data_IF_931698768610
#
_entry.id   IF_931698768610
#
_cell.length_a   1.000
_cell.length_b   1.000
_cell.length_c   1.000
_cell.angle_alpha   90.00
_cell.angle_beta   90.00
_cell.angle_gamma   90.00
#
_symmetry.space_group_name_H-M   'P 1'
#
loop_
_entity.id
_entity.type
_entity.pdbx_description
1 polymer ?
#
# COMPACT_ATOMS: atom_id res chain seq x y z
N UNK A 1 -11.02 -20.61 -0.31
CA UNK A 1 -9.71 -20.79 -0.80
C UNK A 1 -9.34 -19.80 -2.21
N UNK A 2 -10.35 -19.21 -2.84
CA UNK A 2 -10.34 -18.33 -3.71
C UNK A 2 -11.34 -16.85 -3.32
N UNK A 3 -11.72 -16.86 -2.05
CA UNK A 3 -12.16 -15.92 -0.94
C UNK A 3 -11.52 -14.65 -1.48
N UNK A 4 -10.07 -14.23 -1.52
CA UNK A 4 -8.98 -13.34 -1.24
C UNK A 4 -8.98 -13.17 -2.68
N UNK A 5 -8.83 -14.16 -3.96
CA UNK A 5 -8.63 -14.14 -5.51
C UNK A 5 -10.02 -13.62 -5.55
N UNK A 6 -11.08 -13.54 -5.45
CA UNK A 6 -12.42 -12.91 -5.60
C UNK A 6 -12.66 -12.01 -5.09
N UNK A 7 -12.09 -11.75 -3.93
CA UNK A 7 -12.56 -10.15 -3.65
C UNK A 7 -11.02 -8.85 -4.02
N UNK A 8 -10.24 -9.91 -4.58
CA UNK A 8 -9.73 -9.02 -5.32
C UNK A 8 -9.62 -8.69 -7.30
N UNK A 9 -10.70 -9.77 -7.25
CA UNK A 9 -11.26 -9.47 -8.91
C UNK A 9 -12.41 -8.44 -8.97
N UNK A 10 -13.55 -8.31 -7.36
CA UNK A 10 -14.23 -7.74 -7.30
C UNK A 10 -14.34 -7.26 -6.64
N UNK A 11 -13.45 -5.86 -6.53
CA UNK A 11 -13.09 -5.27 -5.64
C UNK A 11 -13.72 -4.01 -5.16
N UNK A 12 -15.42 -3.53 -5.64
CA UNK A 12 -16.15 -3.25 -5.55
C UNK A 12 -17.05 -3.29 -3.76
N UNK A 13 -17.56 -2.51 -3.59
CA UNK A 13 -17.58 -2.39 -2.24
C UNK A 13 -19.93 -3.02 -2.45
N UNK A 14 -19.78 -3.91 -1.62
CA UNK A 14 -21.41 -4.55 -1.24
C UNK A 14 -21.99 -3.42 -0.16
N UNK A 15 -23.55 -2.49 0.19
CA UNK A 15 -23.54 -2.05 0.76
C UNK A 15 -24.90 -2.37 1.39
N UNK A 16 -25.34 -3.58 1.86
CA UNK A 16 -26.73 -4.14 2.51
C UNK A 16 -27.45 -3.09 3.51
N UNK A 17 -28.29 -2.46 2.69
CA UNK A 17 -29.65 -1.16 2.98
C UNK A 17 -30.46 -1.58 3.13
N UNK A 18 -31.34 -1.94 4.58
CA UNK A 18 -32.34 -2.07 3.97
C UNK A 18 -33.72 -3.44 3.52
N UNK A 19 -32.12 -4.32 3.65
CA UNK A 19 -32.66 -5.57 2.95
C UNK A 19 -32.14 -5.56 1.50
N UNK A 20 -31.66 -4.66 0.99
CA UNK A 20 -31.31 -4.62 -0.30
C UNK A 20 -29.63 -3.94 -0.42
N UNK A 21 -29.17 -4.95 -1.21
CA UNK A 21 -27.89 -4.95 -1.55
C UNK A 21 -27.46 -3.72 -2.91
N UNK A 22 -26.52 -2.75 -2.62
CA UNK A 22 -25.98 -1.77 -3.19
C UNK A 22 -24.53 -1.87 -3.97
N UNK A 23 -24.26 -2.18 -4.98
CA UNK A 23 -22.98 -2.56 -5.72
C UNK A 23 -22.70 -1.20 -5.76
N UNK A 24 -21.00 -0.55 -5.03
CA UNK A 24 -20.33 0.62 -5.38
C UNK A 24 -18.90 0.05 -6.40
N UNK A 25 -19.27 0.93 -7.45
CA UNK A 25 -17.70 0.47 -8.09
C UNK A 25 -16.32 0.58 -7.74
N UNK A 26 -15.60 0.49 -7.61
CA UNK A 26 -14.18 0.40 -7.62
C UNK A 26 -14.11 1.90 -7.74
N UNK A 27 -13.55 3.29 -7.13
CA UNK A 27 -13.54 4.48 -7.60
C UNK A 27 -11.68 4.60 -8.69
N UNK A 28 -12.05 5.10 -9.77
CA UNK A 28 -10.37 5.49 -10.29
C UNK A 28 -9.31 5.85 -9.28
N UNK A 29 -8.37 5.49 -10.05
CA UNK A 29 -7.37 6.27 -8.77
C UNK A 29 -7.11 7.40 -8.88
N UNK A 30 -7.73 8.42 -9.55
CA UNK A 30 -7.36 9.95 -9.88
C UNK A 30 -8.88 10.33 -8.80
N UNK A 31 -9.64 9.71 -8.18
CA UNK A 31 -10.64 9.89 -7.31
C UNK A 31 -10.25 9.70 -6.28
N UNK A 32 -9.67 8.67 -5.89
CA UNK A 32 -8.87 8.32 -4.68
C UNK A 32 -7.73 9.35 -4.20
N UNK A 33 -6.60 9.84 -5.32
CA UNK A 33 -5.56 11.12 -5.03
C UNK A 33 -6.15 12.09 -4.93
N UNK A 34 -6.90 12.89 -5.45
CA UNK A 34 -7.76 13.99 -5.02
C UNK A 34 -8.33 14.04 -3.52
N UNK A 35 -8.57 12.81 -3.13
CA UNK A 35 -9.41 12.88 -2.09
C UNK A 35 -7.91 12.62 -0.91
N UNK A 36 -7.32 12.08 -0.84
CA UNK A 36 -5.89 11.99 -0.60
C UNK A 36 -4.97 13.32 0.31
N UNK A 37 -5.01 13.93 -1.29
CA UNK A 37 -4.23 15.63 -1.80
C UNK A 37 -5.63 16.28 -0.61
N UNK A 38 -6.85 16.24 -0.79
CA UNK A 38 -7.49 17.15 0.17
C UNK A 38 -7.21 16.88 1.46
N UNK A 39 -7.16 15.45 2.18
CA UNK A 39 -6.93 15.21 3.35
C UNK A 39 -5.71 15.28 3.91
N UNK A 40 -5.03 15.66 2.90
CA UNK A 40 -3.09 16.10 3.11
C UNK A 40 -3.13 17.40 3.53
N UNK A 41 -3.55 18.27 3.02
CA UNK A 41 -4.11 19.59 3.27
C UNK A 41 -4.44 20.35 4.79
N UNK A 42 -3.93 21.55 5.20
CA UNK A 42 -4.44 22.04 6.18
C UNK A 42 -5.41 22.24 6.46
N UNK A 43 -6.85 22.08 5.67
CA UNK A 43 -7.75 22.56 5.61
C UNK A 43 -8.84 21.27 5.80
N UNK A 44 -8.42 20.38 6.51
CA UNK A 44 -9.22 19.07 6.45
C UNK A 44 -10.52 19.18 7.09
N UNK A 45 -11.17 20.51 7.38
CA UNK A 45 -12.69 20.20 7.72
C UNK A 45 -13.35 20.28 6.49
N UNK A 46 -14.36 19.45 6.17
CA UNK A 46 -15.52 19.29 4.94
C UNK A 46 -17.12 20.22 5.54
N UNK A 47 -17.31 21.15 4.79
CA UNK A 47 -18.93 21.76 4.81
C UNK A 47 -19.80 20.16 4.78
N UNK A 48 -21.40 20.65 5.16
CA UNK A 48 -21.85 19.53 4.99
C UNK A 48 -22.06 19.42 3.43
N UNK A 49 -22.07 20.08 2.89
CA UNK A 49 -22.26 20.80 1.15
C UNK A 49 -21.06 19.79 0.17
N UNK A 50 -19.68 20.32 1.15
CA UNK A 50 -18.50 19.64 0.01
C UNK A 50 -18.46 17.85 0.08
N UNK A 51 -19.09 17.68 1.46
CA UNK A 51 -19.03 16.01 1.91
C UNK A 51 -20.22 15.52 1.20
N UNK A 52 -20.82 15.93 0.89
CA UNK A 52 -22.19 15.59 0.25
C UNK A 52 -21.95 15.60 -0.78
N UNK A 53 -21.32 16.06 -1.83
CA UNK A 53 -20.66 16.31 -3.08
C UNK A 53 -19.28 15.13 -3.32
N UNK A 54 -18.91 15.22 -2.36
CA UNK A 54 -17.56 14.19 -2.19
C UNK A 54 -18.66 12.49 -2.15
N UNK A 55 -19.49 12.63 -1.43
CA UNK A 55 -20.05 11.05 -1.29
C UNK A 55 -20.60 10.79 -2.26
N UNK A 56 -21.57 11.79 -3.03
CA UNK A 56 -22.29 11.69 -4.69
C UNK A 56 -20.97 11.37 -5.71
N UNK A 57 -20.23 11.85 -5.30
CA UNK A 57 -18.93 11.35 -6.30
C UNK A 57 -18.74 9.86 -6.59
N UNK A 58 -17.93 9.70 -4.95
CA UNK A 58 -17.75 8.18 -4.67
C UNK A 58 -18.58 6.99 -5.16
N UNK A 59 -20.06 7.59 -4.71
CA UNK A 59 -20.70 6.27 -5.29
C UNK A 59 -21.56 6.24 -6.12
N UNK A 60 -21.22 7.28 -6.73
CA UNK A 60 -21.47 7.54 -8.52
C UNK A 60 -22.79 7.08 -8.94
N UNK A 61 -23.24 6.19 -9.95
CA UNK A 61 -24.51 5.99 -10.44
C UNK A 61 -25.21 4.80 -8.89
N UNK A 62 -24.76 4.89 -8.06
CA UNK A 62 -25.09 3.98 -6.71
C UNK A 62 -25.94 4.78 -5.75
N UNK A 63 -25.63 6.18 -5.81
CA UNK A 63 -26.47 7.38 -5.48
C UNK A 63 -27.59 7.91 -6.16
N UNK A 64 -27.37 7.47 -7.16
CA UNK A 64 -29.02 7.58 -7.87
C UNK A 64 -30.16 6.13 -7.75
N UNK A 65 -29.34 4.98 -8.05
CA UNK A 65 -29.91 3.66 -7.17
C UNK A 65 -30.60 4.13 -5.74
N UNK A 66 -29.85 3.96 -4.95
CA UNK A 66 -30.32 4.24 -3.08
C UNK A 66 -31.43 5.76 -3.22
N UNK A 67 -31.34 6.88 -4.25
CA UNK A 67 -32.30 7.48 -4.23
C UNK A 67 -33.80 6.95 -4.77
N UNK A 68 -33.37 6.43 -6.07
CA UNK A 68 -34.51 5.56 -7.00
C UNK A 68 -35.30 4.88 -5.74
N UNK A 69 -34.57 3.76 -4.61
CA UNK A 69 -35.21 2.90 -3.69
C UNK A 69 -35.64 3.44 -2.79
N UNK A 70 -35.57 4.59 -2.70
CA UNK A 70 -36.54 5.78 -0.86
C UNK A 70 -35.62 5.44 -0.40
N UNK A 71 -34.10 5.10 -0.39
CA UNK A 71 -32.68 5.45 0.77
C UNK A 71 -33.09 6.55 1.48
N UNK A 72 -33.20 7.02 2.87
CA UNK A 72 -33.22 8.41 3.30
C UNK A 72 -31.69 8.77 3.45
N UNK A 73 -31.63 10.15 3.18
CA UNK A 73 -30.44 10.60 2.65
C UNK A 73 -29.51 9.99 3.91
N UNK A 74 -29.55 10.63 4.88
CA UNK A 74 -28.52 10.17 5.96
C UNK A 74 -27.95 8.96 6.22
N UNK A 75 -28.74 8.06 5.48
CA UNK A 75 -28.10 6.81 5.27
C UNK A 75 -27.33 6.32 4.39
N UNK A 76 -27.80 6.80 3.33
CA UNK A 76 -27.12 7.48 2.29
C UNK A 76 -25.71 8.29 2.61
N UNK A 77 -26.06 9.10 3.17
CA UNK A 77 -24.33 9.66 3.20
C UNK A 77 -23.75 8.80 4.46
N UNK A 78 -24.37 8.08 5.24
CA UNK A 78 -23.60 7.28 5.88
C UNK A 78 -22.82 6.08 5.16
N UNK A 79 -23.90 5.47 4.44
CA UNK A 79 -23.35 4.36 3.30
C UNK A 79 -22.01 5.07 2.50
N UNK A 80 -22.16 6.72 2.12
CA UNK A 80 -20.90 7.21 1.07
C UNK A 80 -19.62 7.19 2.02
N UNK A 81 -19.73 7.80 3.20
CA UNK A 81 -18.65 7.87 4.00
C UNK A 81 -17.95 6.33 4.06
N UNK A 82 -18.53 5.30 4.68
CA UNK A 82 -18.21 3.87 4.84
C UNK A 82 -17.46 3.27 3.07
N UNK A 83 -17.89 3.69 2.56
CA UNK A 83 -17.19 3.61 0.52
C UNK A 83 -15.99 4.49 0.83
N UNK A 84 -16.08 5.81 1.00
CA UNK A 84 -14.78 6.40 0.97
C UNK A 84 -13.88 5.93 2.11
N UNK A 85 -13.92 5.69 3.68
CA UNK A 85 -12.98 4.80 4.46
C UNK A 85 -12.64 3.76 3.69
N UNK A 86 -13.28 2.52 3.16
CA UNK A 86 -12.94 1.56 2.27
C UNK A 86 -12.41 1.76 1.33
N UNK A 87 -12.06 2.46 0.52
CA UNK A 87 -10.96 2.89 -0.42
C UNK A 87 -9.84 3.42 -0.46
N UNK A 88 -9.98 4.22 0.72
CA UNK A 88 -9.29 5.55 1.00
C UNK A 88 -8.37 5.02 2.41
N UNK A 89 -8.95 4.25 2.92
CA UNK A 89 -7.93 3.84 4.76
C UNK A 89 -7.94 2.04 4.36
N UNK A 90 -9.12 1.78 4.80
CA UNK A 90 -9.20 0.42 4.80
C UNK A 90 -10.63 -0.32 5.17
N UNK A 91 -10.68 -1.86 4.43
CA UNK A 91 -11.95 -2.38 4.86
C UNK A 91 -12.28 -2.44 6.31
N UNK A 92 -11.07 -2.56 7.52
CA UNK A 92 -11.21 -2.52 8.41
C UNK A 92 -12.08 -1.49 9.33
N UNK A 93 -11.80 -0.13 8.99
CA UNK A 93 -11.86 1.16 9.26
C UNK A 93 -13.20 1.36 8.94
N UNK A 94 -13.84 0.92 7.41
CA UNK A 94 -14.56 1.31 6.88
C UNK A 94 -15.98 0.55 7.72
N UNK A 95 -15.53 -1.10 7.93
CA UNK A 95 -16.57 -1.93 8.73
C UNK A 95 -17.08 -1.10 10.29
N UNK A 96 -15.79 -0.65 10.64
CA UNK A 96 -15.87 0.20 11.95
C UNK A 96 -16.97 1.39 11.84
N UNK A 97 -16.76 2.37 10.85
CA UNK A 97 -17.57 3.17 10.35
C UNK A 97 -19.05 2.81 10.12
N UNK A 98 -19.18 1.85 9.06
CA UNK A 98 -20.11 1.02 9.10
C UNK A 98 -21.46 0.42 10.20
N UNK A 99 -20.46 0.15 11.33
CA UNK A 99 -20.90 0.04 12.59
C UNK A 99 -21.27 0.90 13.62
N UNK A 100 -20.73 2.35 13.49
CA UNK A 100 -20.65 3.60 14.40
C UNK A 100 -19.62 3.21 15.51
N UNK A 101 -18.73 2.56 15.16
CA UNK A 101 -17.84 2.27 15.92
C UNK A 101 -16.65 2.96 16.10
N UNK A 102 -15.46 3.64 17.15
CA UNK A 102 -14.50 4.34 16.89
C UNK A 102 -13.44 3.45 16.16
N UNK A 103 -12.85 4.12 14.87
CA UNK A 103 -11.90 3.86 13.83
C UNK A 103 -10.83 3.57 14.72
N UNK A 104 -10.31 2.11 14.39
CA UNK A 104 -8.66 1.49 14.86
C UNK A 104 -7.78 2.55 14.30
N UNK A 105 -6.99 2.76 15.38
CA UNK A 105 -5.57 3.57 14.23
C UNK A 105 -5.31 2.41 13.21
N UNK A 106 -5.01 2.87 12.21
CA UNK A 106 -4.04 2.09 11.18
C UNK A 106 -3.62 0.64 11.29
N UNK A 107 -4.66 -0.15 11.57
CA UNK A 107 -3.99 -1.80 11.55
C UNK A 107 -3.04 -2.13 10.39
N UNK A 108 -1.91 -2.12 10.36
CA UNK A 108 -0.95 -2.41 9.45
C UNK A 108 -1.49 -3.50 9.01
N UNK A 109 -1.44 -3.44 7.34
CA UNK A 109 -2.15 -4.92 6.82
C UNK A 109 -1.21 -5.71 7.54
N UNK A 110 -1.70 -7.01 7.41
CA UNK A 110 -1.29 -8.03 8.13
C UNK A 110 0.04 -8.22 7.80
N UNK A 111 1.18 -7.96 8.27
CA UNK A 111 2.34 -8.56 7.68
C UNK A 111 2.56 -9.70 7.20
N UNK A 112 2.16 -10.21 6.37
CA UNK A 112 2.34 -11.47 5.44
C UNK A 112 3.73 -11.02 5.61
N UNK A 113 4.98 -12.66 6.41
CA UNK A 113 6.49 -11.92 6.21
C UNK A 113 6.74 -11.85 5.31
N UNK A 114 7.66 -10.82 4.69
CA UNK A 114 7.72 -10.89 3.48
C UNK A 114 9.13 -11.60 3.24
N UNK A 115 8.65 -12.82 2.47
CA UNK A 115 9.29 -14.01 2.24
C UNK A 115 10.80 -13.31 1.70
N UNK A 116 11.65 -12.86 1.79
CA UNK A 116 13.20 -12.33 1.62
C UNK A 116 13.10 -13.03 0.42
N UNK A 117 13.00 -12.80 -0.83
CA UNK A 117 12.96 -14.01 -2.17
C UNK A 117 14.48 -14.70 -2.02
N UNK A 118 13.56 -16.40 -2.08
CA UNK A 118 14.39 -17.18 -2.31
C UNK A 118 15.57 -16.94 -2.81
N UNK A 119 16.83 -16.68 -2.72
CA UNK A 119 18.00 -16.29 -3.53
C UNK A 119 18.58 -17.89 -3.88
N UNK A 120 18.25 -18.08 -5.41
CA UNK A 120 18.36 -18.96 -6.00
C UNK A 120 20.03 -19.17 -5.70
N UNK A 121 20.36 -20.15 -5.28
CA UNK A 121 21.62 -20.88 -5.34
C UNK A 121 22.79 -20.11 -6.66
N UNK A 122 23.33 -19.18 -6.13
CA UNK A 122 24.21 -18.92 -7.07
C UNK A 122 25.19 -20.11 -7.55
N UNK A 123 25.52 -20.22 -9.01
CA UNK A 123 26.08 -20.92 -9.88
C UNK A 123 27.35 -21.77 -8.67
N UNK A 124 27.48 -22.93 -8.26
CA UNK A 124 28.62 -23.32 -6.84
C UNK A 124 30.13 -23.57 -7.97
N UNK A 125 30.07 -22.90 -8.94
CA UNK A 125 31.65 -23.00 -9.44
C UNK A 125 32.43 -22.19 -9.21
N UNK A 126 32.58 -21.19 -9.41
CA UNK A 126 32.66 -19.73 -9.02
C UNK A 126 33.82 -19.72 -7.72
N UNK A 127 35.05 -19.40 -7.53
CA UNK A 127 35.71 -19.72 -6.60
C UNK A 127 35.44 -18.15 -5.32
N UNK A 128 35.11 -17.24 -6.56
CA UNK A 128 34.81 -15.82 -5.97
C UNK A 128 33.49 -15.76 -5.11
N UNK A 129 32.78 -16.40 -5.53
CA UNK A 129 31.37 -16.42 -5.04
C UNK A 129 31.10 -16.67 -3.27
N UNK A 130 30.92 -15.53 -2.59
CA UNK A 130 30.46 -15.05 -1.50
C UNK A 130 29.07 -14.96 -0.99
N UNK A 131 28.53 -15.94 -0.60
CA UNK A 131 27.29 -15.87 -0.04
C UNK A 131 27.22 -14.95 1.00
N UNK A 132 25.96 -13.91 1.02
CA UNK A 132 25.31 -13.16 1.96
C UNK A 132 24.80 -13.90 3.04
N UNK A 133 24.93 -13.20 4.36
CA UNK A 133 24.26 -13.87 5.58
C UNK A 133 23.08 -13.87 5.58
N UNK A 134 22.42 -15.04 5.58
CA UNK A 134 20.85 -15.16 6.15
C UNK A 134 20.96 -16.16 4.67
N UNK A 135 21.58 -16.99 3.67
CA UNK A 135 21.08 -17.54 2.60
C UNK A 135 20.99 -19.01 3.10
N UNK A 136 20.87 -19.76 4.06
CA UNK A 136 20.65 -21.08 4.47
C UNK A 136 19.58 -20.68 5.79
N UNK A 137 19.96 -20.03 6.44
CA UNK A 137 18.77 -19.73 7.55
C UNK A 137 19.32 -18.55 8.35
N UNK A 138 18.80 -18.24 9.07
CA UNK A 138 18.85 -17.19 10.37
C UNK A 138 20.13 -16.92 10.95
N UNK A 139 20.33 -18.16 11.40
CA UNK A 139 21.77 -18.29 11.56
C UNK A 139 23.08 -18.05 11.07
N UNK A 140 22.70 -18.00 9.85
CA UNK A 140 23.78 -18.73 8.48
C UNK A 140 24.54 -16.83 8.33
N UNK A 141 25.77 -17.12 9.20
CA UNK A 141 26.94 -15.84 9.01
C UNK A 141 27.16 -15.11 7.02
N UNK A 142 26.80 -16.55 6.24
CA UNK A 142 27.25 -16.57 5.21
C UNK A 142 28.92 -16.69 4.98
N UNK A 143 29.15 -16.39 3.68
CA UNK A 143 30.87 -16.90 3.66
C UNK A 143 30.92 -17.57 2.31
N UNK A 144 31.99 -18.06 1.71
CA UNK A 144 32.32 -19.09 0.83
C UNK A 144 31.60 -19.79 0.13
N UNK A 145 32.09 -20.43 -1.11
CA UNK A 145 31.30 -21.50 -2.07
C UNK A 145 31.13 -22.59 -1.26
N UNK A 146 29.58 -22.54 -1.22
CA UNK A 146 28.75 -23.69 -0.72
C UNK A 146 29.02 -25.38 -1.50
N UNK A 147 29.71 -26.23 -0.51
CA UNK A 147 30.00 -27.37 -1.01
C UNK A 147 29.23 -28.66 -0.90
N UNK A 148 27.99 -29.07 -1.96
CA UNK A 148 27.11 -29.82 -1.87
C UNK A 148 27.44 -31.20 -1.21
N UNK A 149 28.46 -32.04 -1.42
CA UNK A 149 29.34 -32.68 -0.61
C UNK A 149 29.17 -33.10 0.56
N UNK A 150 29.09 -31.84 1.28
CA UNK A 150 29.88 -31.62 2.38
C UNK A 150 28.30 -31.26 3.35
N UNK A 151 27.55 -30.56 2.94
CA UNK A 151 26.17 -29.61 2.67
C UNK A 151 26.80 -28.66 3.50
N UNK A 152 28.04 -27.95 3.16
CA UNK A 152 28.98 -26.74 4.75
C UNK A 152 28.92 -26.09 3.30
N UNK A 153 30.12 -24.66 3.76
CA UNK A 153 30.72 -23.69 3.13
C UNK A 153 32.12 -23.71 3.39
N UNK A 154 33.41 -23.41 2.27
CA UNK A 154 34.56 -23.74 2.27
C UNK A 154 35.34 -22.80 3.60
N UNK A 155 34.46 -21.37 3.74
CA UNK A 155 34.55 -20.93 4.75
C UNK A 155 33.56 -19.82 5.36
N UNK A 156 33.02 -19.29 6.80
CA UNK A 156 32.38 -19.01 7.32
C UNK A 156 32.44 -17.28 7.56
N UNK A 157 31.74 -16.95 7.30
CA UNK A 157 32.28 -15.12 8.25
C UNK A 157 31.83 -15.38 9.98
N UNK A 158 32.26 -14.63 10.81
CA UNK A 158 32.46 -14.12 12.10
C UNK A 158 30.93 -14.50 12.19
N UNK A 159 30.27 -15.52 13.14
CA UNK A 159 29.02 -15.41 13.99
C UNK A 159 27.82 -14.12 13.98
N UNK A 160 28.41 -13.10 14.55
CA UNK A 160 27.89 -11.62 14.95
C UNK A 160 27.28 -11.38 13.69
N UNK A 161 27.90 -11.67 12.07
CA UNK A 161 27.37 -11.22 10.97
C UNK A 161 25.74 -11.96 10.74
N UNK A 162 25.64 -13.06 11.49
CA UNK A 162 24.25 -13.87 10.95
C UNK A 162 23.32 -13.36 11.22
N UNK A 163 21.76 -13.31 10.62
CA UNK A 163 20.92 -12.38 11.22
C UNK A 163 20.23 -12.27 12.60
N UNK A 164 20.69 -13.48 12.89
CA UNK A 164 20.24 -13.41 14.37
C UNK A 164 20.60 -13.19 15.44
N UNK A 165 21.86 -12.98 15.43
CA UNK A 165 22.90 -11.83 16.31
C UNK A 165 23.07 -10.24 15.64
N UNK A 166 22.51 -9.86 14.59
CA UNK A 166 22.56 -8.42 13.90
C UNK A 166 21.00 -7.98 15.03
N UNK A 167 21.22 -7.04 16.03
CA UNK A 167 20.11 -6.25 16.25
C UNK A 167 19.07 -6.13 15.36
N UNK A 168 17.95 -6.70 15.58
CA UNK A 168 16.91 -6.81 14.12
C UNK A 168 16.88 -5.62 13.88
N UNK A 169 17.39 -5.61 12.63
CA UNK A 169 17.45 -4.13 11.61
C UNK A 169 16.08 -3.68 12.49
N UNK A 170 16.18 -2.17 12.88
CA UNK A 170 15.03 -1.72 13.17
C UNK A 170 13.91 -1.66 11.95
N UNK A 171 13.13 -2.23 11.90
CA UNK A 171 12.28 -2.12 10.67
C UNK A 171 11.84 -0.35 10.95
N UNK A 172 12.78 0.55 10.37
CA UNK A 172 12.62 1.61 10.09
C UNK A 172 11.35 1.47 9.24
N UNK A 173 10.21 1.05 9.55
CA UNK A 173 8.63 1.06 9.09
C UNK A 173 8.22 2.50 9.29
N UNK A 174 9.15 3.27 8.43
CA UNK A 174 8.99 4.49 7.93
C UNK A 174 7.80 4.73 8.08
N UNK A 175 7.02 5.27 8.81
CA UNK A 175 5.71 5.41 8.99
C UNK A 175 5.51 6.38 7.61
N UNK A 176 5.21 6.04 6.38
CA UNK A 176 5.02 6.97 4.70
C UNK A 176 3.66 7.07 4.99
N UNK A 177 2.65 8.18 5.30
CA UNK A 177 1.62 8.68 4.77
C UNK A 177 1.33 9.37 3.75
N UNK A 178 0.06 9.18 3.17
CA UNK A 178 -0.13 9.90 2.38
C UNK A 178 0.30 11.42 2.05
N UNK A 179 0.72 12.54 3.02
CA UNK A 179 1.50 13.46 2.67
C UNK A 179 2.89 13.26 2.24
N UNK A 180 3.71 12.27 2.33
CA UNK A 180 5.26 12.03 2.20
C UNK A 180 5.31 11.11 0.31
N UNK A 181 3.94 10.67 0.76
CA UNK A 181 3.76 10.27 -1.11
C UNK A 181 3.68 11.12 -2.22
N UNK A 182 2.25 12.03 -1.35
CA UNK A 182 2.39 13.31 -2.58
C UNK A 182 3.32 14.37 -2.69
N UNK A 183 4.19 14.61 -1.07
CA UNK A 183 5.34 15.58 -1.31
C UNK A 183 6.24 14.89 -2.10
N UNK A 184 6.51 13.75 -2.71
CA UNK A 184 7.32 13.20 -3.59
C UNK A 184 6.84 12.74 -4.85
N UNK A 185 5.70 13.44 -4.77
CA UNK A 185 4.50 12.83 -6.12
C UNK A 185 5.71 12.71 -7.29
N UNK A 186 6.42 13.92 -7.97
CA UNK A 186 7.43 13.79 -8.84
C UNK A 186 8.54 12.41 -9.18
N UNK A 187 8.94 12.06 -8.09
CA UNK A 187 9.59 10.85 -7.71
C UNK A 187 8.96 9.54 -8.09
N UNK A 188 7.28 9.68 -7.63
CA UNK A 188 6.57 8.54 -8.00
C UNK A 188 6.35 8.22 -9.31
N UNK A 189 5.95 9.93 -9.84
CA UNK A 189 5.99 9.90 -11.59
C UNK A 189 6.64 9.32 -12.45
N UNK A 190 8.31 9.68 -12.32
CA UNK A 190 9.36 9.07 -12.35
C UNK A 190 9.72 7.10 -12.56
N UNK A 191 9.65 6.82 -10.94
CA UNK A 191 9.66 5.55 -10.86
C UNK A 191 8.43 5.11 -11.75
N UNK A 192 7.39 5.25 -11.98
CA UNK A 192 5.88 4.77 -12.90
C UNK A 192 6.77 4.81 -14.12
N UNK A 193 7.24 5.80 -15.12
CA UNK A 193 7.75 6.15 -15.60
C UNK A 193 8.68 5.48 -16.57
N UNK A 194 10.12 4.79 -15.53
CA UNK A 194 10.81 4.19 -15.81
C UNK A 194 10.66 2.66 -16.23
N UNK A 195 11.57 1.82 -16.39
CA UNK A 195 11.78 0.51 -16.53
C UNK A 195 11.90 -0.30 -14.84
N UNK A 196 11.26 -1.47 -15.22
CA UNK A 196 10.26 -2.07 -15.52
C UNK A 196 8.57 -1.57 -16.18
N UNK A 197 8.40 -0.29 -15.72
CA UNK A 197 6.55 0.15 -15.23
C UNK A 197 6.48 0.56 -16.73
N UNK A 198 7.34 2.12 -17.28
CA UNK A 198 7.22 2.50 -18.99
C UNK A 198 5.50 2.77 -18.63
N UNK A 199 4.96 3.23 -17.42
CA UNK A 199 3.87 3.92 -17.31
C UNK A 199 3.95 5.66 -17.72
N UNK A 200 3.08 6.09 -18.42
CA UNK A 200 3.49 7.42 -17.76
C UNK A 200 1.96 8.18 -17.09
N UNK A 201 1.71 8.48 -15.65
CA UNK A 201 0.79 8.84 -14.75
C UNK A 201 -0.16 9.77 -15.38
N UNK A 202 0.88 10.76 -16.23
CA UNK A 202 0.27 12.18 -16.75
C UNK A 202 -1.17 11.65 -18.06
N UNK A 203 -1.17 10.52 -18.60
CA UNK A 203 -1.78 9.96 -19.80
C UNK A 203 -3.06 10.08 -19.71
N UNK A 204 -3.57 10.55 -18.33
CA UNK A 204 -4.35 10.22 -18.18
C UNK A 204 -5.22 8.53 -17.46
N UNK A 205 -3.85 8.02 -17.72
CA UNK A 205 -4.30 5.87 -16.96
C UNK A 205 -5.18 6.01 -15.87
N UNK A 206 -4.86 7.26 -14.73
CA UNK A 206 -5.11 7.12 -13.48
C UNK A 206 -6.60 7.54 -13.45
N UNK A 207 -7.11 8.15 -14.32
CA UNK A 207 -8.90 8.16 -14.04
C UNK A 207 -9.60 7.01 -15.01
N UNK A 208 -8.58 6.02 -16.07
CA UNK A 208 -9.06 4.63 -16.21
C UNK A 208 -9.14 3.72 -15.81
N UNK A 209 -8.08 3.27 -14.51
CA UNK A 209 -7.68 3.12 -14.01
C UNK A 209 -8.01 2.63 -12.36
N UNK A 210 -8.54 1.79 -12.24
CA UNK A 210 -9.49 1.12 -10.64
C UNK A 210 -7.89 1.63 -9.35
N UNK A 211 -8.65 2.53 -8.10
CA UNK A 211 -7.72 2.31 -7.59
C UNK A 211 -6.85 1.44 -6.60
N UNK A 212 -7.35 0.42 -7.11
CA UNK A 212 -6.64 -0.67 -6.83
C UNK A 212 -5.27 -1.50 -7.01
N UNK A 213 -5.49 -0.76 -8.78
CA UNK A 213 -4.45 -0.70 -10.07
C UNK A 213 -2.84 0.49 -9.25
N UNK A 214 -3.11 0.83 -8.91
CA UNK A 214 -2.40 2.08 -8.51
C UNK A 214 -1.90 1.78 -6.83
N UNK A 215 -3.07 1.82 -6.17
CA UNK A 215 -2.58 0.81 -4.54
C UNK A 215 -1.29 -0.24 -4.67
N UNK A 216 -1.55 -1.45 -5.73
CA UNK A 216 -0.75 -2.55 -5.46
C UNK A 216 0.92 -2.07 -6.06
N UNK A 217 0.84 -1.14 -7.24
CA UNK A 217 2.11 -0.28 -7.96
C UNK A 217 2.73 0.09 -6.95
N UNK A 218 1.95 0.94 -6.05
CA UNK A 218 2.59 2.27 -5.04
C UNK A 218 2.73 1.14 -3.81
N UNK A 219 2.64 0.47 -3.24
CA UNK A 219 3.17 -0.41 -2.42
C UNK A 219 4.69 -1.02 -2.93
N UNK A 220 4.79 -1.58 -4.25
CA UNK A 220 5.73 -1.88 -4.72
C UNK A 220 6.74 -1.01 -5.26
N UNK A 221 6.54 -0.05 -5.05
CA UNK A 221 7.42 1.43 -5.59
C UNK A 221 8.12 2.08 -4.00
N UNK A 222 7.59 1.94 -3.08
CA UNK A 222 7.73 2.19 -1.81
C UNK A 222 8.03 1.16 -0.90
N UNK A 223 7.94 -0.20 -1.31
CA UNK A 223 8.51 -1.09 -0.63
C UNK A 223 10.32 -1.26 -1.37
N UNK A 224 10.54 -0.99 -2.12
CA UNK A 224 11.69 -0.71 -2.66
C UNK A 224 12.59 0.08 -2.31
N UNK A 225 13.73 -0.18 -1.13
CA UNK A 225 14.48 0.49 -1.34
C UNK A 225 15.14 1.81 -2.12
N UNK A 226 15.44 1.12 -3.18
CA UNK A 226 16.15 1.79 -4.17
C UNK A 226 15.33 2.38 -5.43
N UNK A 227 14.05 2.08 -4.84
CA UNK A 227 12.93 3.63 -5.44
C UNK A 227 13.42 4.64 -4.98
N UNK A 228 13.42 6.11 -6.04
CA UNK A 228 13.71 7.27 -6.41
C UNK A 228 12.23 7.97 -4.95
N UNK A 229 11.35 6.95 -5.39
CA UNK A 229 10.00 7.85 -4.44
C UNK A 229 10.45 7.04 -2.94
N UNK A 230 10.61 5.96 -2.50
CA UNK A 230 11.50 5.73 -1.19
C UNK A 230 12.38 6.88 -0.91
N UNK A 231 13.50 6.83 -1.22
CA UNK A 231 14.83 7.93 -0.95
C UNK A 231 14.43 9.38 -1.17
N UNK A 232 13.53 9.68 -2.11
CA UNK A 232 12.56 10.89 -1.31
C UNK A 232 12.31 11.37 -0.46
N UNK A 233 11.12 10.11 0.50
CA UNK A 233 10.91 10.24 1.38
C UNK A 233 11.10 10.08 2.80
N UNK A 234 12.55 9.24 2.32
CA UNK A 234 13.38 9.26 3.44
C UNK A 234 14.56 10.43 3.53
N UNK A 235 14.89 10.95 2.51
CA UNK A 235 15.39 12.64 2.82
C UNK A 235 14.99 13.24 3.39
N UNK A 236 13.51 13.41 2.77
CA UNK A 236 12.50 14.55 3.26
C UNK A 236 12.21 14.74 4.78
N UNK A 237 12.41 12.94 5.23
CA UNK A 237 11.90 13.01 6.72
C UNK A 237 13.08 13.02 7.74
N UNK A 238 14.79 12.98 6.84
CA UNK A 238 15.68 13.21 7.74
C UNK A 238 16.44 14.58 7.76
N UNK A 239 15.50 15.36 7.25
CA UNK A 239 16.02 16.95 7.61
C UNK A 239 15.01 17.40 8.77
N UNK A 240 15.35 17.79 9.73
CA UNK A 240 14.67 18.30 10.41
C UNK A 240 13.90 19.59 10.65
N UNK A 241 12.52 19.96 10.52
CA UNK A 241 12.68 21.14 10.18
C UNK A 241 12.14 21.79 8.72
N UNK A 242 12.03 20.81 8.05
CA UNK A 242 11.13 20.69 6.33
C UNK A 242 10.10 20.35 6.41
N UNK A 243 8.99 21.71 6.30
CA UNK A 243 7.69 21.68 6.45
C UNK A 243 7.10 20.66 5.77
N UNK A 244 6.02 20.05 6.00
CA UNK A 244 5.27 19.77 5.69
C UNK A 244 4.23 20.47 5.09
N UNK A 245 4.08 20.64 3.64
CA UNK A 245 3.09 21.49 3.36
C UNK A 245 2.01 20.65 2.28
#
# INVERSE_FOLDING_TARGET
MFDQFDEWLDSGLILPIGGREFWVEPPSALTVLRLHRRLAGENRSWTSTEERAEIERFLGATWGEMVAAGIPELKAIHAGRTAITHFADSAANALATWKFQPTTDRVPPVATPRRKPTVWMVDTTDPNVEDPPGTINEMDPGGGPYRPEYGDRLWYRPAKDAPAYQPAAKDDDLDIRWADILGAWDAVCIDFQMHPWNIDLSSGVLEQRPWQWLAVRLQVILGEPTSRARRTIEARKAVPGGNSV
#
